data_IF_813642472117
#
_entry.id   IF_813642472117
#
_cell.length_a   1.000
_cell.length_b   1.000
_cell.length_c   1.000
_cell.angle_alpha   90.00
_cell.angle_beta   90.00
_cell.angle_gamma   90.00
#
_symmetry.space_group_name_H-M   'P 1'
#
loop_
_entity.id
_entity.type
_entity.pdbx_description
1 polymer ?
#
# COMPACT_ATOMS: atom_id res chain seq x y z
N UNK A 1 11.57 6.83 -12.27
CA UNK A 1 10.06 7.23 -12.77
C UNK A 1 10.61 7.20 -14.04
N UNK A 2 9.46 5.84 -14.81
CA UNK A 2 9.11 5.82 -15.88
C UNK A 2 7.43 5.67 -16.96
N UNK A 3 7.85 6.43 -17.76
CA UNK A 3 6.57 7.16 -18.15
C UNK A 3 6.42 7.02 -19.64
N UNK A 4 5.10 6.51 -20.62
CA UNK A 4 5.14 7.05 -21.61
C UNK A 4 5.20 8.01 -22.31
N UNK A 5 5.72 8.41 -23.47
CA UNK A 5 6.06 9.73 -24.15
C UNK A 5 5.54 9.92 -25.75
N UNK A 6 4.69 9.67 -25.82
CA UNK A 6 4.16 9.08 -27.52
C UNK A 6 4.68 10.64 -28.33
N UNK A 7 6.15 10.48 -28.93
CA UNK A 7 6.73 11.18 -29.89
C UNK A 7 6.43 11.13 -31.20
N UNK A 8 5.46 11.76 -31.54
CA UNK A 8 4.67 11.73 -33.42
C UNK A 8 4.45 13.63 -33.68
N UNK A 9 4.56 13.93 -34.44
CA UNK A 9 4.07 14.73 -35.25
C UNK A 9 4.06 14.60 -36.66
N UNK A 10 2.80 14.64 -37.44
CA UNK A 10 2.77 14.32 -38.69
C UNK A 10 1.95 13.11 -39.22
N UNK A 11 1.32 13.51 -40.30
CA UNK A 11 0.11 12.76 -40.30
C UNK A 11 0.07 12.05 -42.01
N UNK A 12 1.34 11.76 -41.94
CA UNK A 12 1.29 11.45 -43.91
C UNK A 12 2.88 10.31 -43.87
N UNK A 13 2.05 9.57 -43.54
CA UNK A 13 3.44 7.92 -44.46
C UNK A 13 2.97 6.67 -44.17
N UNK A 14 2.18 6.10 -44.67
CA UNK A 14 1.38 5.04 -44.77
C UNK A 14 2.44 4.14 -45.84
N UNK A 15 3.71 4.81 -46.19
CA UNK A 15 4.54 3.81 -46.89
C UNK A 15 6.29 3.63 -46.51
N UNK A 16 5.81 3.35 -45.24
CA UNK A 16 7.21 2.76 -44.33
C UNK A 16 9.02 3.39 -44.85
N UNK A 17 8.94 4.27 -45.03
CA UNK A 17 9.79 5.32 -44.19
C UNK A 17 10.13 5.89 -43.00
N UNK A 18 11.01 5.06 -42.55
CA UNK A 18 11.55 5.99 -41.48
C UNK A 18 11.98 7.38 -41.62
N UNK A 19 11.78 8.03 -40.27
CA UNK A 19 12.34 9.49 -40.15
C UNK A 19 12.30 9.41 -38.56
N UNK A 20 13.54 9.85 -37.86
CA UNK A 20 13.34 10.05 -36.73
C UNK A 20 12.76 11.55 -36.66
N UNK A 21 12.44 11.78 -35.44
CA UNK A 21 11.84 13.33 -35.12
C UNK A 21 13.39 14.10 -35.00
N UNK A 22 13.23 15.08 -35.88
CA UNK A 22 14.16 16.13 -35.87
C UNK A 22 13.76 17.51 -35.92
N UNK A 23 14.44 18.07 -35.44
CA UNK A 23 14.14 19.94 -35.15
C UNK A 23 14.41 20.00 -33.80
N UNK A 24 13.09 21.11 -33.26
CA UNK A 24 13.31 22.12 -31.86
C UNK A 24 12.57 21.13 -31.03
N UNK A 25 11.59 20.05 -30.80
CA UNK A 25 11.11 19.58 -30.01
C UNK A 25 11.99 18.13 -29.56
N UNK A 26 12.90 17.68 -30.85
CA UNK A 26 14.21 16.18 -30.54
C UNK A 26 14.73 17.31 -29.37
N UNK A 27 15.26 18.64 -29.30
CA UNK A 27 16.39 19.07 -28.97
C UNK A 27 15.42 19.50 -27.25
N UNK A 28 14.74 19.67 -26.84
CA UNK A 28 14.13 20.19 -26.22
C UNK A 28 13.76 19.13 -25.27
N UNK A 29 13.55 18.29 -25.54
CA UNK A 29 13.03 16.72 -24.90
C UNK A 29 14.58 16.24 -24.82
N UNK A 30 15.76 16.19 -25.71
CA UNK A 30 16.91 16.01 -25.26
C UNK A 30 17.59 16.84 -24.00
N UNK A 31 17.31 17.58 -24.33
CA UNK A 31 17.76 18.64 -22.78
C UNK A 31 16.68 18.33 -21.81
N UNK A 32 15.17 17.97 -21.66
CA UNK A 32 15.02 17.53 -20.35
C UNK A 32 15.39 15.78 -20.23
N UNK A 33 15.85 15.31 -21.25
CA UNK A 33 16.37 14.02 -20.77
C UNK A 33 17.36 13.77 -19.71
N UNK A 34 18.64 15.13 -20.51
CA UNK A 34 19.71 15.07 -19.94
C UNK A 34 19.87 16.38 -18.48
N UNK A 35 18.97 16.87 -18.29
CA UNK A 35 18.82 18.03 -17.33
C UNK A 35 18.19 17.19 -16.22
N UNK A 36 16.93 16.13 -16.55
CA UNK A 36 16.35 15.34 -15.62
C UNK A 36 17.18 13.53 -15.24
N UNK A 37 18.18 13.55 -15.89
CA UNK A 37 19.28 12.57 -15.92
C UNK A 37 17.88 10.99 -16.69
N UNK A 38 17.53 11.26 -17.36
CA UNK A 38 16.64 10.21 -18.07
C UNK A 38 17.39 9.50 -19.32
N UNK A 39 17.58 8.12 -19.02
CA UNK A 39 18.37 7.23 -19.80
C UNK A 39 16.98 6.46 -20.59
N UNK A 40 16.88 6.13 -22.02
CA UNK A 40 16.19 5.43 -22.87
C UNK A 40 16.38 3.63 -22.60
N UNK A 41 15.71 3.33 -21.88
CA UNK A 41 15.52 2.06 -21.18
C UNK A 41 15.69 1.02 -22.96
N UNK A 42 15.00 1.41 -23.79
CA UNK A 42 15.37 0.80 -25.33
C UNK A 42 16.49 0.70 -25.54
N UNK A 43 17.62 1.69 -26.01
CA UNK A 43 18.76 1.98 -26.05
C UNK A 43 19.73 1.18 -25.64
N UNK A 44 19.44 0.66 -23.84
CA UNK A 44 20.64 0.01 -22.98
C UNK A 44 20.71 -1.87 -23.85
N UNK A 45 19.39 -2.42 -24.23
CA UNK A 45 18.94 -3.68 -25.00
C UNK A 45 20.07 -4.10 -25.64
N UNK A 46 20.78 -4.88 -25.49
CA UNK A 46 21.65 -5.70 -27.05
C UNK A 46 20.56 -6.82 -27.91
N UNK A 47 19.46 -7.01 -27.40
CA UNK A 47 18.23 -7.38 -27.95
C UNK A 47 16.82 -6.80 -27.79
N UNK A 48 16.15 -6.51 -28.87
CA UNK A 48 15.08 -6.11 -28.91
C UNK A 48 13.97 -7.07 -29.23
N UNK A 49 12.72 -7.72 -29.07
CA UNK A 49 11.63 -8.67 -29.62
C UNK A 49 10.55 -7.74 -28.92
N UNK A 50 9.61 -7.94 -30.17
CA UNK A 50 8.02 -7.34 -29.35
C UNK A 50 7.40 -6.62 -31.02
N UNK A 51 6.06 -6.19 -31.36
CA UNK A 51 5.50 -5.45 -32.66
C UNK A 51 5.79 -4.31 -32.25
N UNK A 52 6.33 -3.68 -33.02
CA UNK A 52 6.69 -1.65 -33.12
C UNK A 52 5.01 -1.11 -32.31
N UNK A 53 3.88 -1.29 -32.61
CA UNK A 53 3.35 -0.86 -32.04
C UNK A 53 1.90 -1.29 -31.22
N UNK A 54 1.85 -0.31 -29.96
CA UNK A 54 1.24 -0.77 -28.61
C UNK A 54 -0.54 -0.54 -28.57
N UNK A 55 -0.86 0.77 -29.29
CA UNK A 55 -2.20 1.16 -29.06
C UNK A 55 -2.82 1.46 -30.55
N UNK A 56 -4.05 0.90 -31.00
CA UNK A 56 -5.19 1.71 -31.76
C UNK A 56 -5.58 3.16 -31.44
N UNK A 57 -5.23 4.26 -32.15
CA UNK A 57 -5.28 5.71 -32.04
C UNK A 57 -6.59 6.03 -32.75
N UNK A 58 -7.14 6.77 -32.53
CA UNK A 58 -8.82 7.08 -33.27
C UNK A 58 -8.31 8.48 -34.16
N UNK A 59 -8.37 8.80 -35.68
CA UNK A 59 -7.93 9.69 -35.64
C UNK A 59 -8.81 10.06 -36.82
N UNK A 60 -10.12 10.57 -36.56
CA UNK A 60 -11.01 10.87 -37.41
C UNK A 60 -11.97 9.57 -37.87
N UNK A 61 -12.37 9.31 -38.76
CA UNK A 61 -13.05 8.17 -39.57
C UNK A 61 -12.62 7.11 -39.75
N UNK A 62 -10.71 6.87 -38.91
CA UNK A 62 -10.06 5.34 -39.29
C UNK A 62 -9.83 5.33 -37.77
N UNK A 63 -9.44 4.30 -37.55
CA UNK A 63 -8.54 3.31 -36.43
C UNK A 63 -6.75 3.32 -37.23
N UNK A 64 -6.54 4.11 -36.08
CA UNK A 64 -4.47 3.42 -37.10
C UNK A 64 -3.96 3.65 -35.84
N UNK A 65 -2.53 2.67 -36.14
CA UNK A 65 -1.59 1.97 -35.27
C UNK A 65 -0.38 3.10 -34.29
N UNK A 66 -0.36 3.27 -33.33
CA UNK A 66 0.34 4.40 -32.74
C UNK A 66 1.76 3.39 -32.22
N UNK A 67 2.89 4.28 -32.34
CA UNK A 67 3.80 3.55 -31.89
C UNK A 67 3.97 3.94 -30.41
N UNK A 68 4.69 3.11 -29.40
CA UNK A 68 5.57 3.51 -28.48
C UNK A 68 6.82 3.50 -28.61
N UNK A 69 7.41 4.04 -28.76
CA UNK A 69 9.07 3.47 -29.13
C UNK A 69 9.97 3.92 -27.96
N UNK A 70 10.20 4.97 -26.85
CA UNK A 70 10.98 4.96 -25.96
C UNK A 70 10.26 5.24 -24.37
N UNK A 71 10.79 4.65 -23.99
CA UNK A 71 10.64 4.56 -22.18
C UNK A 71 12.00 5.07 -21.24
N UNK A 72 11.62 6.12 -20.45
CA UNK A 72 12.57 6.87 -20.14
C UNK A 72 12.76 6.40 -18.31
N UNK A 73 13.93 6.19 -17.94
CA UNK A 73 13.53 5.88 -16.51
C UNK A 73 14.93 7.01 -16.09
N UNK A 74 14.83 7.28 -15.17
CA UNK A 74 15.44 7.92 -13.91
C UNK A 74 17.22 8.05 -13.57
N UNK A 75 18.21 8.66 -13.63
CA UNK A 75 19.36 8.68 -12.96
C UNK A 75 18.89 7.79 -11.15
N UNK A 76 19.79 6.73 -11.58
CA UNK A 76 19.33 5.51 -10.62
C UNK A 76 19.10 4.30 -10.85
N UNK A 77 18.88 4.24 -12.03
CA UNK A 77 19.04 2.94 -12.87
C UNK A 77 19.86 2.10 -13.42
N UNK A 78 21.12 2.02 -12.34
CA UNK A 78 22.74 1.55 -12.87
C UNK A 78 21.81 -0.64 -13.63
N UNK A 79 21.08 -0.67 -13.05
CA UNK A 79 20.49 -2.06 -13.38
C UNK A 79 20.06 -2.16 -14.89
N UNK A 80 20.07 -0.82 -15.89
CA UNK A 80 19.75 -0.89 -17.07
C UNK A 80 20.64 -1.31 -18.05
N UNK A 81 22.52 -1.05 -17.46
CA UNK A 81 23.99 -1.70 -18.15
C UNK A 81 23.20 -3.17 -18.41
N UNK A 82 22.72 -3.27 -17.15
CA UNK A 82 22.77 -5.29 -16.58
C UNK A 82 21.48 -5.46 -17.79
N UNK A 83 21.08 -4.57 -18.66
CA UNK A 83 19.97 -5.66 -19.61
C UNK A 83 20.23 -6.13 -21.02
N UNK A 84 20.46 -7.53 -20.89
CA UNK A 84 20.34 -7.59 -22.52
C UNK A 84 19.39 -8.21 -23.02
N UNK A 85 17.77 -8.21 -23.29
CA UNK A 85 16.84 -8.29 -23.80
C UNK A 85 15.75 -7.56 -23.21
N UNK A 86 14.98 -6.69 -23.47
CA UNK A 86 14.11 -6.08 -23.76
C UNK A 86 12.46 -6.36 -24.42
N UNK A 87 11.78 -7.20 -23.85
CA UNK A 87 10.36 -8.01 -24.27
C UNK A 87 9.20 -6.68 -24.29
N UNK A 88 8.31 -6.31 -25.11
CA UNK A 88 7.24 -5.78 -24.67
C UNK A 88 6.26 -6.50 -24.98
N UNK A 89 5.06 -6.85 -23.79
CA UNK A 89 3.73 -7.12 -24.07
C UNK A 89 3.02 -6.46 -24.32
N UNK A 90 3.01 -6.04 -25.44
CA UNK A 90 1.57 -5.25 -26.02
C UNK A 90 0.89 -6.25 -26.54
N UNK A 91 0.04 -6.63 -25.42
CA UNK A 91 -1.14 -7.64 -25.94
C UNK A 91 -2.60 -6.20 -26.00
N UNK A 92 -3.36 -6.18 -27.08
CA UNK A 92 -3.85 -4.90 -27.54
C UNK A 92 -4.46 -3.74 -26.82
N UNK A 93 -3.95 -2.80 -26.55
CA UNK A 93 -4.34 -1.52 -24.91
C UNK A 93 -4.90 -0.33 -25.83
N UNK A 94 -6.37 -0.63 -25.63
CA UNK A 94 -6.86 1.40 -26.18
C UNK A 94 -7.33 2.41 -25.45
N UNK A 95 -6.46 2.38 -24.00
CA UNK A 95 -6.10 3.76 -23.67
C UNK A 95 -4.73 3.83 -23.08
N UNK A 96 -4.72 5.23 -22.65
CA UNK A 96 -3.59 6.02 -22.52
C UNK A 96 -3.61 6.12 -20.69
N UNK A 97 -4.05 5.29 -20.23
CA UNK A 97 -3.75 4.89 -18.49
C UNK A 97 -3.80 3.93 -17.98
N UNK A 98 -3.94 3.15 -19.48
CA UNK A 98 -3.35 0.99 -18.44
C UNK A 98 -1.93 1.10 -18.52
N UNK A 99 -1.17 0.21 -17.47
CA UNK A 99 -0.06 0.17 -17.69
C UNK A 99 0.88 -0.17 -18.44
N UNK A 100 1.80 -0.36 -19.00
CA UNK A 100 2.43 -1.10 -19.96
C UNK A 100 3.76 -1.51 -19.51
N UNK A 101 3.68 -2.79 -19.95
CA UNK A 101 4.33 -4.18 -19.06
C UNK A 101 5.33 -4.60 -20.00
N UNK A 102 6.72 -4.25 -19.44
CA UNK A 102 8.26 -4.78 -20.04
C UNK A 102 8.78 -6.31 -19.39
N UNK A 103 9.17 -7.03 -20.07
CA UNK A 103 9.97 -8.59 -19.41
C UNK A 103 11.55 -7.59 -20.01
N UNK A 104 12.58 -7.73 -18.95
CA UNK A 104 13.64 -7.41 -19.24
C UNK A 104 14.65 -8.94 -18.53
N UNK A 105 15.64 -9.39 -19.91
CA UNK A 105 16.16 -10.24 -19.36
C UNK A 105 17.94 -9.49 -19.31
N UNK A 106 18.29 -9.97 -18.21
CA UNK A 106 19.50 -8.82 -17.84
C UNK A 106 20.94 -9.97 -19.00
N UNK A 107 21.75 -9.49 -18.99
CA UNK A 107 23.63 -9.89 -19.58
C UNK A 107 23.53 -10.42 -18.03
N UNK A 108 23.63 -12.01 -18.28
CA UNK A 108 24.21 -12.52 -17.06
C UNK A 108 26.30 -12.52 -17.22
N UNK A 109 26.40 -12.43 -16.18
CA UNK A 109 28.02 -12.69 -15.91
C UNK A 109 27.68 -13.34 -15.11
N UNK A 110 28.55 -14.80 -15.12
CA UNK A 110 28.74 -16.20 -14.16
C UNK A 110 28.88 -15.79 -12.85
N UNK A 111 27.72 -16.50 -12.08
CA UNK A 111 27.81 -17.40 -11.50
C UNK A 111 28.30 -16.90 -9.53
N UNK A 112 28.51 -15.03 -9.27
CA UNK A 112 28.70 -14.66 -8.21
C UNK A 112 27.58 -13.60 -8.05
N UNK A 113 26.91 -13.64 -7.15
CA UNK A 113 26.54 -12.57 -6.12
C UNK A 113 24.81 -11.98 -5.98
N UNK A 114 24.07 -11.53 -6.94
CA UNK A 114 22.69 -11.81 -6.77
C UNK A 114 21.67 -12.68 -7.80
N UNK A 115 21.47 -13.63 -7.35
CA UNK A 115 20.41 -14.87 -8.63
C UNK A 115 19.26 -13.62 -8.78
N UNK A 116 18.77 -13.36 -10.20
CA UNK A 116 17.34 -13.38 -10.50
C UNK A 116 16.69 -14.39 -9.95
N UNK A 117 15.46 -14.23 -9.67
CA UNK A 117 14.73 -15.27 -8.88
C UNK A 117 14.28 -16.13 -9.99
N UNK A 118 14.96 -17.13 -9.03
CA UNK A 118 15.11 -18.84 -10.06
C UNK A 118 13.68 -19.57 -10.70
N UNK A 119 13.23 -19.97 -11.62
CA UNK A 119 12.12 -21.07 -11.80
C UNK A 119 11.92 -21.64 -10.50
N UNK A 120 12.65 -21.97 -9.69
CA UNK A 120 12.50 -22.57 -8.77
C UNK A 120 11.94 -21.87 -7.29
N UNK A 121 12.44 -20.35 -7.51
CA UNK A 121 11.71 -19.35 -6.75
C UNK A 121 10.45 -18.81 -6.98
N UNK A 122 10.04 -18.67 -8.18
CA UNK A 122 8.83 -18.85 -8.80
C UNK A 122 7.97 -19.73 -8.78
N UNK A 123 8.69 -21.05 -8.55
CA UNK A 123 7.14 -22.85 -8.52
C UNK A 123 7.16 -22.37 -6.37
N UNK A 124 8.41 -22.12 -5.92
CA UNK A 124 7.72 -22.05 -4.42
C UNK A 124 6.66 -20.99 -3.87
N UNK A 125 7.40 -19.57 -4.74
CA UNK A 125 6.21 -18.49 -4.77
C UNK A 125 4.88 -18.72 -5.41
N UNK A 126 4.94 -19.04 -6.22
CA UNK A 126 3.14 -19.78 -6.90
C UNK A 126 2.38 -21.04 -6.02
N UNK A 127 3.84 -21.96 -5.69
CA UNK A 127 3.03 -22.73 -4.77
C UNK A 127 2.56 -22.47 -3.33
N UNK A 128 3.27 -21.29 -2.83
CA UNK A 128 2.83 -20.29 -2.09
C UNK A 128 1.40 -20.05 -2.47
N UNK A 129 1.54 -18.92 -3.22
CA UNK A 129 0.19 -18.12 -3.55
C UNK A 129 -1.08 -18.94 -3.82
N UNK A 130 -1.04 -20.63 -4.52
CA UNK A 130 -2.06 -21.41 -4.65
C UNK A 130 -2.68 -22.13 -3.06
N UNK A 131 -1.46 -22.21 -2.48
CA UNK A 131 -1.87 -22.64 -0.82
C UNK A 131 -2.70 -21.47 -0.21
N UNK A 132 -1.94 -20.15 -0.42
CA UNK A 132 -3.08 -19.22 0.27
C UNK A 132 -4.29 -18.60 -0.70
N UNK A 133 -4.39 -19.30 -1.52
CA UNK A 133 -5.59 -19.04 -2.52
C UNK A 133 -7.07 -19.44 -1.97
N UNK A 134 -8.45 -18.42 -2.12
CA UNK A 134 -9.15 -19.47 -2.19
C UNK A 134 -9.57 -20.35 -3.15
N UNK A 135 -9.41 -21.46 -3.56
CA UNK A 135 -9.96 -22.19 -4.38
C UNK A 135 -10.97 -22.85 -4.17
N UNK A 136 -12.35 -23.11 -3.15
CA UNK A 136 -13.66 -22.98 -3.13
C UNK A 136 -13.95 -22.31 -1.74
N UNK A 137 -15.28 -21.39 -2.41
CA UNK A 137 -16.12 -20.52 -0.84
C UNK A 137 -17.33 -21.30 -0.77
N UNK A 138 -17.25 -21.44 0.45
CA UNK A 138 -18.85 -21.92 0.85
C UNK A 138 -19.90 -20.56 1.12
N UNK A 139 -20.57 -21.03 0.66
CA UNK A 139 -21.91 -19.70 0.23
C UNK A 139 -22.99 -19.73 1.74
N UNK A 140 -23.48 -18.40 1.79
CA UNK A 140 -24.48 -18.61 2.85
C UNK A 140 -25.56 -19.77 2.95
N UNK A 141 -26.00 -19.90 1.44
CA UNK A 141 -26.97 -20.76 1.27
C UNK A 141 -26.27 -23.00 1.09
N UNK A 142 -25.07 -22.85 1.73
CA UNK A 142 -24.66 -24.00 2.49
C UNK A 142 -23.76 -24.22 1.25
N UNK A 143 -24.48 -24.19 -0.38
CA UNK A 143 -23.74 -24.89 -1.31
C UNK A 143 -21.75 -24.06 -1.86
N UNK A 144 -21.20 -24.50 -2.54
CA UNK A 144 -20.16 -24.72 -2.57
C UNK A 144 -19.60 -23.82 -3.90
N UNK A 145 -18.85 -23.00 -3.92
CA UNK A 145 -18.77 -22.25 -5.36
C UNK A 145 -17.29 -22.43 -5.84
N UNK A 146 -16.84 -23.21 -7.10
CA UNK A 146 -15.25 -22.54 -6.97
C UNK A 146 -15.23 -21.44 -8.43
N UNK A 147 -16.33 -20.93 -8.76
CA UNK A 147 -16.23 -19.59 -9.80
C UNK A 147 -15.52 -18.46 -9.26
N UNK A 148 -14.17 -17.97 -9.61
CA UNK A 148 -13.53 -16.79 -9.52
C UNK A 148 -14.35 -15.58 -9.54
N UNK A 149 -15.23 -15.34 -10.15
CA UNK A 149 -16.04 -14.50 -10.38
C UNK A 149 -16.68 -14.01 -9.26
N UNK A 150 -17.69 -14.99 -8.59
CA UNK A 150 -18.58 -15.71 -7.82
C UNK A 150 -17.96 -15.38 -6.87
N UNK A 151 -16.46 -15.98 -6.19
CA UNK A 151 -15.79 -15.62 -4.75
C UNK A 151 -15.08 -13.93 -4.98
N UNK A 152 -14.83 -13.96 -5.74
CA UNK A 152 -14.49 -12.08 -5.59
C UNK A 152 -15.52 -11.41 -4.74
N UNK A 153 -16.88 -11.42 -5.57
CA UNK A 153 -18.06 -10.38 -5.37
C UNK A 153 -18.59 -11.14 -3.87
N UNK A 154 -18.43 -11.90 -3.67
CA UNK A 154 -19.06 -12.67 -2.00
C UNK A 154 -17.77 -12.02 -1.09
N UNK A 155 -16.52 -12.37 -0.92
CA UNK A 155 -15.22 -11.94 -0.62
C UNK A 155 -15.53 -10.19 -0.65
N UNK A 156 -16.16 -9.48 -1.73
CA UNK A 156 -16.48 -8.12 -1.93
C UNK A 156 -17.06 -7.78 -0.70
N UNK A 157 -18.88 -7.98 -0.72
CA UNK A 157 -19.63 -7.65 -0.36
C UNK A 157 -19.54 -8.01 1.44
N UNK A 158 -18.80 -9.14 0.95
CA UNK A 158 -18.63 -9.92 2.85
C UNK A 158 -17.63 -8.76 3.71
N UNK A 159 -16.72 -8.44 2.98
CA UNK A 159 -15.77 -7.56 3.59
C UNK A 159 -16.34 -6.02 3.79
N UNK A 160 -17.30 -5.52 2.76
CA UNK A 160 -17.86 -4.73 2.93
C UNK A 160 -18.92 -4.10 3.97
N UNK A 161 -19.79 -5.31 4.13
CA UNK A 161 -20.37 -5.44 4.89
C UNK A 161 -19.66 -5.33 6.40
N UNK A 162 -18.31 -5.68 6.76
CA UNK A 162 -17.68 -5.53 7.93
C UNK A 162 -16.71 -4.67 8.09
N UNK A 163 -16.18 -3.59 6.84
CA UNK A 163 -15.63 -2.17 6.84
C UNK A 163 -16.85 -1.20 6.75
N UNK A 164 -18.21 -1.02 6.18
CA UNK A 164 -18.97 -0.12 6.84
C UNK A 164 -19.37 0.29 8.06
N UNK A 165 -19.39 1.56 7.99
CA UNK A 165 -19.78 2.08 9.25
C UNK A 165 -20.79 1.89 9.66
N UNK A 166 -20.87 1.31 10.88
CA UNK A 166 -22.48 1.10 11.59
C UNK A 166 -22.95 2.43 11.59
N UNK A 167 -24.11 2.48 11.69
CA UNK A 167 -25.58 3.56 11.75
C UNK A 167 -25.54 3.53 13.63
N UNK A 168 -24.82 4.48 13.79
CA UNK A 168 -25.03 5.19 15.33
C UNK A 168 -26.11 5.65 15.72
N UNK A 169 -27.48 4.83 15.90
CA UNK A 169 -28.88 5.39 16.62
C UNK A 169 -28.74 5.97 18.01
N UNK A 170 -30.11 6.71 18.00
CA UNK A 170 -30.19 7.70 18.94
C UNK A 170 -29.74 6.92 20.42
N UNK A 171 -30.49 5.74 20.31
CA UNK A 171 -30.47 4.34 21.46
C UNK A 171 -29.05 4.45 21.66
N UNK A 172 -28.11 3.96 20.72
CA UNK A 172 -26.89 3.90 21.16
C UNK A 172 -25.99 5.13 21.18
N UNK A 173 -26.53 6.29 21.24
CA UNK A 173 -25.96 7.54 21.58
C UNK A 173 -26.48 7.80 23.46
N UNK A 174 -27.40 7.71 23.52
CA UNK A 174 -28.62 7.84 24.48
C UNK A 174 -27.30 6.95 25.65
N UNK A 175 -27.40 5.77 25.38
CA UNK A 175 -26.66 4.51 25.79
C UNK A 175 -25.14 4.52 26.57
N UNK A 176 -24.52 6.08 25.49
CA UNK A 176 -22.78 6.33 25.36
C UNK A 176 -22.80 7.18 25.99
N UNK A 177 -23.80 8.15 26.39
CA UNK A 177 -24.08 9.09 27.43
C UNK A 177 -24.09 8.61 28.78
N UNK A 178 -25.09 7.52 29.23
CA UNK A 178 -25.09 6.99 30.26
C UNK A 178 -24.06 6.40 30.93
N UNK A 179 -23.43 5.34 30.26
CA UNK A 179 -21.51 5.16 30.55
C UNK A 179 -20.70 6.11 30.77
N UNK A 180 -20.80 7.09 30.50
CA UNK A 180 -20.04 8.03 29.54
C UNK A 180 -19.90 8.81 31.56
N UNK A 181 -21.33 9.14 31.95
CA UNK A 181 -21.77 9.70 33.37
C UNK A 181 -21.05 9.02 34.22
N UNK A 182 -20.69 7.68 34.33
CA UNK A 182 -20.26 6.45 35.39
C UNK A 182 -19.03 6.78 35.43
N UNK A 183 -18.20 6.94 34.11
CA UNK A 183 -16.91 7.07 33.80
C UNK A 183 -16.01 8.13 34.85
N UNK A 184 -15.00 7.73 35.73
CA UNK A 184 -14.63 8.62 36.65
C UNK A 184 -13.14 9.47 36.13
N UNK A 185 -12.62 8.66 35.38
CA UNK A 185 -11.98 9.37 34.51
C UNK A 185 -12.35 10.09 32.86
N UNK A 186 -11.69 10.81 32.90
CA UNK A 186 -12.04 11.58 31.24
C UNK A 186 -11.28 12.86 30.72
N UNK A 187 -11.24 13.07 29.54
CA UNK A 187 -10.29 13.35 29.01
C UNK A 187 -10.11 15.01 29.37
N UNK A 188 -9.03 15.49 29.78
CA UNK A 188 -9.00 17.07 30.14
C UNK A 188 -8.51 18.02 29.20
N UNK A 189 -9.02 19.17 29.18
CA UNK A 189 -9.17 20.17 28.00
C UNK A 189 -7.27 20.48 27.85
N UNK A 190 -6.54 19.96 28.63
CA UNK A 190 -5.29 19.93 28.57
C UNK A 190 -4.64 18.86 28.00
N UNK A 191 -5.49 17.82 27.58
CA UNK A 191 -5.08 16.84 27.01
C UNK A 191 -5.16 16.76 25.64
N UNK A 192 -6.38 16.57 25.51
CA UNK A 192 -7.01 17.20 24.24
C UNK A 192 -6.18 18.10 23.76
N UNK A 193 -5.66 19.26 23.83
CA UNK A 193 -5.04 20.54 23.51
C UNK A 193 -4.06 20.15 22.77
N UNK A 194 -2.81 19.37 23.95
CA UNK A 194 -1.85 18.50 23.60
C UNK A 194 -2.22 17.67 22.29
N UNK A 195 -2.97 16.76 22.12
CA UNK A 195 -2.93 15.76 20.82
C UNK A 195 -3.88 16.64 19.78
N UNK A 196 -4.43 17.63 20.09
CA UNK A 196 -5.09 18.03 19.04
C UNK A 196 -4.57 19.88 18.49
N UNK A 197 -3.73 19.98 19.19
CA UNK A 197 -2.27 20.89 18.22
C UNK A 197 -1.56 20.40 17.08
N UNK A 198 -1.55 21.21 15.89
CA UNK A 198 -1.04 20.98 14.85
C UNK A 198 1.23 20.56 15.32
N UNK A 199 1.36 19.30 14.67
CA UNK A 199 2.68 19.11 15.16
C UNK A 199 3.67 20.40 14.15
N UNK A 200 4.92 19.79 14.79
CA UNK A 200 5.57 20.64 14.51
C UNK A 200 6.40 19.91 13.18
N UNK A 201 7.05 20.61 12.38
CA UNK A 201 8.19 19.79 11.45
C UNK A 201 9.22 18.83 12.49
N UNK A 202 10.16 19.31 13.36
CA UNK A 202 10.84 18.60 13.60
C UNK A 202 10.48 17.69 14.56
N UNK A 203 9.07 17.74 15.47
CA UNK A 203 8.14 16.11 15.39
C UNK A 203 8.06 15.47 15.01
N UNK A 204 7.63 15.72 13.22
CA UNK A 204 7.63 14.41 12.23
C UNK A 204 8.78 14.01 11.51
N UNK A 205 9.83 15.13 11.78
CA UNK A 205 10.87 14.20 11.04
C UNK A 205 11.62 13.67 12.16
N UNK A 206 11.52 13.83 13.36
CA UNK A 206 12.11 12.83 14.88
C UNK A 206 11.10 11.51 14.74
N UNK A 207 9.57 11.74 14.34
CA UNK A 207 8.85 10.27 13.89
C UNK A 207 9.15 9.62 12.98
N UNK A 208 9.51 10.22 12.09
CA UNK A 208 9.73 10.03 10.88
C UNK A 208 11.21 8.60 10.50
N UNK A 209 11.62 9.06 11.31
CA UNK A 209 13.10 8.64 11.49
C UNK A 209 13.12 7.30 12.18
N UNK A 210 12.28 7.38 13.37
CA UNK A 210 11.47 6.14 14.18
C UNK A 210 10.73 5.48 13.20
N UNK A 211 10.54 5.24 12.33
CA UNK A 211 9.57 4.23 11.36
C UNK A 211 9.70 2.98 11.41
N UNK A 212 9.29 1.83 11.68
CA UNK A 212 10.18 0.82 11.12
C UNK A 212 10.03 0.56 10.16
N UNK A 213 11.63 -0.13 10.04
CA UNK A 213 11.72 -0.77 8.23
C UNK A 213 11.60 -2.16 8.03
N UNK A 214 11.73 -2.24 6.88
CA UNK A 214 11.03 -3.85 6.14
C UNK A 214 9.62 -4.10 6.68
N UNK A 215 9.16 -3.19 6.29
CA UNK A 215 7.11 -3.15 6.35
C UNK A 215 6.93 -3.22 5.05
N UNK A 216 5.89 -4.16 4.82
CA UNK A 216 4.86 -3.75 3.56
C UNK A 216 4.36 -2.75 3.07
N UNK A 217 4.88 -2.09 1.66
CA UNK A 217 4.51 -0.95 1.38
C UNK A 217 2.86 -1.02 1.10
N UNK A 218 2.35 0.08 1.00
CA UNK A 218 1.00 0.17 0.20
C UNK A 218 1.05 0.02 -1.43
N UNK A 219 -0.45 0.12 -2.31
CA UNK A 219 -0.79 0.25 -3.22
C UNK A 219 0.74 1.13 -4.21
N UNK A 220 0.74 2.02 -3.42
CA UNK A 220 2.19 2.91 -4.83
C UNK A 220 3.73 2.01 -4.23
N UNK A 221 3.78 0.61 -3.54
CA UNK A 221 4.89 0.26 -3.48
C UNK A 221 6.08 1.36 -2.80
N UNK A 222 5.26 2.12 -1.96
CA UNK A 222 6.50 3.12 -1.30
C UNK A 222 6.87 2.76 -0.01
N UNK A 223 8.12 2.07 0.59
CA UNK A 223 8.23 2.08 1.62
C UNK A 223 9.04 2.80 2.50
N UNK A 224 9.00 2.71 3.84
CA UNK A 224 9.61 3.88 4.79
C UNK A 224 10.96 3.87 4.52
N UNK A 225 12.21 3.52 3.81
CA UNK A 225 13.41 2.64 3.21
C UNK A 225 13.17 4.20 2.38
N UNK A 226 12.50 4.14 1.31
CA UNK A 226 12.37 4.91 0.36
C UNK A 226 11.86 6.25 0.20
N UNK A 227 10.66 6.59 1.38
CA UNK A 227 10.71 7.53 2.00
C UNK A 227 11.69 8.38 3.14
N UNK A 228 12.84 7.13 3.62
CA UNK A 228 13.74 8.02 4.36
C UNK A 228 14.99 8.45 3.60
N UNK A 229 14.87 7.57 2.46
CA UNK A 229 16.15 7.93 1.22
C UNK A 229 16.16 9.38 0.60
N UNK A 230 14.83 9.39 0.54
CA UNK A 230 14.23 10.90 -0.47
C UNK A 230 13.77 11.99 0.50
N UNK A 231 13.84 11.75 1.66
CA UNK A 231 12.96 12.81 2.78
C UNK A 231 13.53 14.09 2.57
N UNK A 232 14.60 14.66 2.18
CA UNK A 232 14.84 16.05 2.28
C UNK A 232 13.96 16.44 0.76
N UNK A 233 13.89 15.75 0.16
CA UNK A 233 13.37 16.06 -1.60
C UNK A 233 11.58 15.64 -0.79
N UNK A 234 10.78 15.55 -0.08
CA UNK A 234 9.48 15.20 0.40
C UNK A 234 8.97 15.48 1.73
N UNK A 235 9.82 16.24 2.62
CA UNK A 235 9.37 16.62 3.86
C UNK A 235 8.40 17.43 3.76
N UNK A 236 8.45 18.62 2.44
CA UNK A 236 7.21 19.76 2.90
C UNK A 236 6.20 19.43 2.27
N UNK A 237 5.81 18.36 1.57
CA UNK A 237 5.07 17.68 1.05
C UNK A 237 4.27 16.45 1.76
N UNK A 238 5.52 15.89 2.64
CA UNK A 238 4.61 15.10 3.71
C UNK A 238 4.19 15.94 4.93
N UNK A 239 5.04 17.28 5.27
CA UNK A 239 4.42 18.02 6.28
C UNK A 239 3.06 18.61 6.19
N UNK A 240 2.74 18.93 5.04
CA UNK A 240 1.80 19.71 4.32
C UNK A 240 0.53 19.29 4.50
N UNK A 241 0.75 17.53 4.15
CA UNK A 241 -0.68 16.65 3.87
C UNK A 241 -0.45 16.49 5.75
N UNK A 242 0.08 16.42 6.47
CA UNK A 242 -0.05 15.97 7.85
C UNK A 242 -0.60 17.19 8.47
N UNK A 243 -0.39 18.48 7.99
CA UNK A 243 -0.61 19.64 8.94
C UNK A 243 -2.39 19.82 8.34
N UNK A 244 -2.66 19.53 7.27
CA UNK A 244 -4.38 19.46 6.18
C UNK A 244 -5.21 18.61 6.87
N UNK A 245 -4.75 17.18 7.65
CA UNK A 245 -5.13 16.17 8.51
C UNK A 245 -5.75 17.08 9.42
N UNK A 246 -5.00 17.52 10.24
CA UNK A 246 -5.48 18.26 11.33
C UNK A 246 -6.07 18.96 11.16
N UNK A 247 -5.73 20.02 10.03
CA UNK A 247 -7.05 21.78 10.15
C UNK A 247 -8.37 20.96 9.97
N UNK A 248 -8.29 19.73 8.95
CA UNK A 248 -9.91 19.01 8.54
C UNK A 248 -10.67 18.29 8.52
N UNK A 249 -9.67 17.45 9.55
CA UNK A 249 -9.65 16.13 10.04
C UNK A 249 -9.81 15.05 8.57
N UNK A 250 -9.55 15.36 7.68
CA UNK A 250 -9.65 14.30 6.48
C UNK A 250 -8.41 14.36 6.07
N UNK A 251 -8.07 12.87 5.27
CA UNK A 251 -7.23 12.41 4.96
C UNK A 251 -7.01 12.82 3.30
N UNK A 252 -6.12 13.00 2.55
CA UNK A 252 -5.90 12.73 1.42
C UNK A 252 -6.31 11.52 0.73
N UNK A 253 -7.16 11.78 -0.42
CA UNK A 253 -7.81 10.72 -1.50
C UNK A 253 -7.00 9.66 -1.09
N UNK A 254 -6.14 9.62 -1.69
CA UNK A 254 -5.46 8.47 -1.51
C UNK A 254 -4.98 7.14 -0.71
N UNK A 255 -5.22 8.02 0.66
CA UNK A 255 -4.58 7.38 1.86
C UNK A 255 -6.22 6.55 2.20
N UNK A 256 -7.07 7.23 1.70
CA UNK A 256 -8.88 6.66 2.16
C UNK A 256 -8.63 5.21 1.47
N UNK A 257 -7.85 4.42 0.72
CA UNK A 257 -8.11 3.31 -0.38
C UNK A 257 -6.96 2.38 0.85
N UNK A 258 -7.90 1.38 0.83
CA UNK A 258 -6.64 0.20 1.38
C UNK A 258 -6.86 -1.15 -0.24
N UNK A 259 -5.35 -1.90 -0.03
CA UNK A 259 -5.58 -3.49 -0.35
C UNK A 259 -6.09 -4.06 0.56
N UNK A 260 -6.92 -5.32 0.15
CA UNK A 260 -7.43 -6.05 1.61
C UNK A 260 -6.51 -7.71 0.95
N UNK A 261 -5.82 -8.22 1.63
CA UNK A 261 -4.70 -9.46 1.80
C UNK A 261 -5.38 -10.32 2.38
N UNK A 262 -6.07 -11.23 1.83
CA UNK A 262 -6.54 -12.39 2.55
C UNK A 262 -5.56 -13.60 3.30
N UNK A 263 -5.38 -13.89 4.58
CA UNK A 263 -4.65 -14.81 5.24
C UNK A 263 -5.28 -15.95 5.92
N UNK A 264 -5.27 -17.11 5.74
CA UNK A 264 -6.00 -18.50 5.82
C UNK A 264 -5.88 -18.33 7.79
N UNK A 265 -6.71 -18.41 8.42
CA UNK A 265 -6.84 -18.70 9.72
C UNK A 265 -5.94 -19.79 10.12
N UNK A 266 -6.39 -21.01 9.75
CA UNK A 266 -6.30 -22.06 10.14
C UNK A 266 -6.43 -23.14 8.28
N UNK A 267 -5.90 -24.34 8.73
CA UNK A 267 -5.90 -25.18 7.09
C UNK A 267 -7.25 -25.64 6.26
N UNK A 268 -8.49 -25.07 6.80
CA UNK A 268 -9.93 -24.86 7.06
C UNK A 268 -9.89 -23.51 5.94
N UNK A 269 -10.32 -23.69 4.52
CA UNK A 269 -10.34 -22.10 4.10
C UNK A 269 -11.53 -21.84 3.13
N UNK A 270 -12.80 -22.93 3.27
CA UNK A 270 -13.70 -23.02 2.71
C UNK A 270 -14.47 -21.32 3.23
N UNK A 271 -14.89 -21.31 4.19
CA UNK A 271 -15.69 -19.92 4.67
C UNK A 271 -15.00 -19.03 5.68
N UNK A 272 -15.56 -17.32 4.86
CA UNK A 272 -14.64 -16.07 4.70
C UNK A 272 -14.81 -16.13 6.18
N UNK A 273 -14.95 -16.30 7.11
CA UNK A 273 -14.71 -15.89 8.71
C UNK A 273 -13.25 -16.72 9.42
N UNK A 274 -12.94 -17.95 8.34
CA UNK A 274 -11.66 -18.53 8.83
C UNK A 274 -10.61 -17.41 7.66
N UNK A 275 -10.76 -16.60 7.53
CA UNK A 275 -9.85 -15.43 6.59
C UNK A 275 -9.83 -14.44 7.52
N UNK A 276 -8.08 -13.96 7.77
CA UNK A 276 -8.02 -12.57 8.33
C UNK A 276 -7.87 -11.66 6.85
N UNK A 277 -8.50 -10.30 7.38
CA UNK A 277 -8.00 -9.47 6.22
C UNK A 277 -7.15 -8.81 7.07
N UNK A 278 -5.88 -7.92 6.01
CA UNK A 278 -4.72 -7.43 6.01
C UNK A 278 -5.27 -6.32 5.00
N UNK A 279 -5.28 -5.26 5.65
CA UNK A 279 -5.33 -3.82 5.10
C UNK A 279 -4.23 -3.22 4.84
N UNK A 280 -3.21 -3.04 3.52
CA UNK A 280 -2.54 -2.61 3.04
C UNK A 280 -2.70 -1.14 2.55
N UNK A 281 -2.26 -0.18 3.40
CA UNK A 281 -2.61 0.94 3.23
C UNK A 281 -1.17 2.08 3.16
N UNK A 282 -1.54 2.61 2.73
CA UNK A 282 -0.51 4.04 1.89
C UNK A 282 0.47 4.18 3.23
N UNK A 283 1.52 4.73 3.09
CA UNK A 283 2.63 5.38 3.93
C UNK A 283 2.12 6.08 4.81
N UNK A 284 1.69 7.32 4.08
CA UNK A 284 0.77 8.46 4.32
C UNK A 284 -0.08 8.24 5.41
N UNK A 285 -0.83 7.35 5.28
CA UNK A 285 -2.14 6.97 6.09
C UNK A 285 -1.34 6.45 7.75
N UNK A 286 -0.21 5.54 7.26
CA UNK A 286 0.30 4.99 8.37
C UNK A 286 1.04 6.18 9.23
N UNK A 287 1.90 7.38 8.49
CA UNK A 287 2.31 8.23 9.41
C UNK A 287 1.11 9.11 10.49
N UNK A 288 0.37 9.63 9.51
CA UNK A 288 -0.75 9.77 10.28
C UNK A 288 -1.55 9.26 11.74
N UNK A 289 -1.73 8.14 11.39
CA UNK A 289 -2.46 7.15 12.36
C UNK A 289 -1.43 6.96 13.12
N UNK A 290 -0.23 6.38 13.10
CA UNK A 290 0.41 6.37 14.11
C UNK A 290 1.32 7.60 14.85
N UNK A 291 0.76 9.01 14.47
CA UNK A 291 1.52 9.96 15.14
C UNK A 291 0.33 10.41 16.08
N UNK A 292 -0.83 9.74 15.57
CA UNK A 292 -2.06 10.54 16.69
C UNK A 292 -1.90 9.34 17.69
N UNK A 293 -1.71 8.10 17.47
CA UNK A 293 -1.38 6.91 18.49
C UNK A 293 -0.15 7.58 19.31
N UNK A 294 0.77 7.84 19.36
CA UNK A 294 1.66 7.81 19.21
C UNK A 294 1.65 9.33 20.56
N UNK A 295 0.66 10.29 20.22
CA UNK A 295 0.33 11.74 20.99
C UNK A 295 -0.54 11.16 21.75
N UNK A 296 -1.71 10.44 21.76
CA UNK A 296 -2.73 9.49 22.90
C UNK A 296 -2.14 9.11 23.51
N UNK A 297 -0.92 8.40 23.54
CA UNK A 297 -0.44 7.31 24.46
C UNK A 297 0.77 8.28 25.40
N UNK A 298 1.50 9.40 24.75
CA UNK A 298 1.95 10.10 25.37
C UNK A 298 1.05 10.94 26.60
N UNK A 299 -0.34 11.40 26.02
CA UNK A 299 -0.46 12.74 26.99
C UNK A 299 -2.08 12.09 27.40
N UNK A 300 -3.09 11.11 27.10
CA UNK A 300 -3.84 10.34 27.14
C UNK A 300 -4.16 9.15 28.44
N UNK A 301 -3.30 8.19 27.56
CA UNK A 301 -3.35 6.63 28.05
C UNK A 301 -3.12 6.62 29.39
N UNK A 302 -1.98 7.25 30.31
CA UNK A 302 -1.75 6.81 31.23
C UNK A 302 -2.52 7.24 32.28
N UNK A 303 -3.43 8.32 32.20
CA UNK A 303 -4.38 8.18 33.18
C UNK A 303 -5.45 7.22 32.91
N UNK A 304 -6.33 7.31 31.66
CA UNK A 304 -7.08 7.26 31.18
C UNK A 304 -7.33 5.67 31.29
N UNK A 305 -6.25 4.79 31.15
CA UNK A 305 -6.44 3.57 30.69
C UNK A 305 -6.06 2.48 32.29
N UNK A 306 -7.13 1.65 32.81
CA UNK A 306 -7.25 0.78 33.74
C UNK A 306 -6.31 -0.16 33.62
N UNK A 307 -5.54 -0.10 34.74
CA UNK A 307 -4.26 -0.94 35.11
C UNK A 307 -4.83 -2.98 34.29
N UNK A 308 -5.78 -3.30 34.27
CA UNK A 308 -6.73 -3.91 34.14
C UNK A 308 -6.39 -4.63 32.54
N UNK A 309 -6.30 -3.19 31.84
CA UNK A 309 -6.35 -3.55 30.03
C UNK A 309 -4.66 -3.79 29.85
N UNK A 310 -4.52 -4.87 29.31
CA UNK A 310 -3.24 -5.54 28.89
C UNK A 310 -2.94 -5.49 27.82
N UNK A 311 -4.05 -5.51 26.93
CA UNK A 311 -3.39 -5.99 25.31
C UNK A 311 -3.33 -4.43 25.05
N UNK A 312 -2.15 -4.78 23.82
CA UNK A 312 -1.47 -3.08 23.18
C UNK A 312 -1.03 -2.08 23.80
N UNK A 313 -0.81 -2.17 25.39
CA UNK A 313 -0.14 -1.26 26.11
C UNK A 313 1.12 -1.41 26.49
N UNK A 314 1.87 -0.70 26.32
CA UNK A 314 3.86 -0.33 26.40
C UNK A 314 3.72 -1.00 27.78
N UNK A 315 4.84 -2.07 27.62
CA UNK A 315 4.85 -2.39 29.05
C UNK A 315 4.07 -3.43 29.84
N UNK A 316 3.03 -3.73 29.22
CA UNK A 316 2.16 -5.02 29.43
C UNK A 316 2.12 -6.09 28.57
N UNK A 317 2.00 -7.41 29.05
CA UNK A 317 1.97 -8.13 28.54
C UNK A 317 0.97 -9.48 28.91
N UNK A 318 0.51 -10.40 27.96
CA UNK A 318 -0.58 -11.38 28.17
C UNK A 318 0.18 -12.37 29.39
N UNK A 319 1.08 -12.64 29.69
CA UNK A 319 1.91 -12.84 31.56
C UNK A 319 0.95 -11.78 32.45
N UNK A 320 1.34 -10.62 32.51
CA UNK A 320 0.70 -9.72 33.39
C UNK A 320 -0.93 -10.26 33.74
N UNK A 321 -2.01 -10.22 32.10
CA UNK A 321 -3.20 -10.92 32.79
C UNK A 321 -3.57 -11.81 33.66
N UNK A 322 -2.48 -13.07 33.18
CA UNK A 322 -1.88 -14.05 33.39
C UNK A 322 -1.62 -13.86 35.69
N UNK A 323 -0.48 -13.22 35.93
CA UNK A 323 -0.49 -12.80 36.94
C UNK A 323 -1.81 -12.50 37.57
N UNK A 324 -2.10 -11.17 37.05
CA UNK A 324 -3.40 -10.60 37.81
C UNK A 324 -4.45 -12.10 38.14
N UNK A 325 -4.75 -12.33 37.22
CA UNK A 325 -5.45 -13.73 37.67
C UNK A 325 -5.40 -14.52 38.58
N UNK A 326 -4.11 -14.55 39.17
CA UNK A 326 -3.83 -15.78 40.08
C UNK A 326 -3.67 -14.56 41.28
N UNK A 327 -3.59 -13.76 41.57
CA UNK A 327 -3.31 -13.00 42.31
C UNK A 327 -5.10 -12.90 42.92
N UNK A 328 -5.41 -12.50 42.07
CA UNK A 328 -7.34 -12.43 42.62
C UNK A 328 -7.75 -13.35 42.97
N UNK A 329 -7.24 -14.74 42.34
CA UNK A 329 -7.58 -16.05 43.10
C UNK A 329 -7.04 -16.47 44.72
N UNK A 330 -5.99 -16.11 44.27
CA UNK A 330 -5.12 -16.23 45.60
C UNK A 330 -4.93 -15.47 46.94
N UNK A 331 -6.35 -14.57 46.67
CA UNK A 331 -6.83 -13.53 47.35
C UNK A 331 -8.00 -14.12 48.06
N UNK A 332 -8.91 -14.13 46.42
CA UNK A 332 -10.09 -14.97 47.14
C UNK A 332 -10.34 -16.20 47.80
N UNK A 333 -9.22 -17.21 47.91
CA UNK A 333 -9.11 -18.55 48.83
C UNK A 333 -8.58 -17.22 49.42
N UNK A 334 -7.75 -16.64 50.34
CA UNK A 334 -7.07 -16.07 51.64
C UNK A 334 -8.43 -15.53 52.67
N UNK A 335 -9.37 -14.64 51.66
CA UNK A 335 -10.61 -14.08 52.04
C UNK A 335 -12.03 -15.11 52.09
N UNK A 336 -11.68 -15.88 51.57
CA UNK A 336 -13.22 -16.89 51.48
C UNK A 336 -14.31 -16.20 50.36
N UNK A 337 -13.90 -14.89 50.23
CA UNK A 337 -14.98 -13.99 48.46
C UNK A 337 -14.67 -15.05 47.52
N UNK A 338 -15.66 -14.70 46.90
CA UNK A 338 -15.51 -15.52 45.37
C UNK A 338 -14.84 -14.23 44.18
N UNK A 339 -13.94 -14.39 43.94
CA UNK A 339 -12.94 -13.66 43.34
C UNK A 339 -13.44 -12.90 41.73
N UNK A 340 -14.63 -13.29 41.54
CA UNK A 340 -15.27 -13.55 39.91
C UNK A 340 -16.86 -12.77 40.23
N UNK A 341 -17.48 -12.73 41.66
CA UNK A 341 -18.93 -12.40 42.28
C UNK A 341 -19.19 -10.66 41.86
#
# INVERSE_FOLDING_TARGET
MAGDFNMVELYEDSKGKSALVSGAEARSWKYVAESKGLVDAYLCAVTTTGGFFTRQAFCGLRYDRARLNRIYVSEGAEWLELVKEVSHKSDQVVSDQVPVTFDCRLKSDGDQGRRSPTRYFYAQANAKFSREAIQALKLEDGTTTIDRTKIMEEVGDYYIKIFQREETTATIIAAREEAFVVLSKKVTAQQDERVSQHPTLDEVEKFVSMLQRDKSPGLDGLTVEALLLSWDRVKDDCFSMIQHFWDTGELIQGSRTAVIKLLPKNQDKEELKKWRPLSLMLLTYKIIAKLVAERMKKYMMPELVDMQQVGFIQGRSITTNLLSLRLGKDWAAATGRNAFS
#
